data_IF_717766821128
#
_entry.id   IF_717766821128
#
_cell.length_a   1.000
_cell.length_b   1.000
_cell.length_c   1.000
_cell.angle_alpha   90.00
_cell.angle_beta   90.00
_cell.angle_gamma   90.00
#
_symmetry.space_group_name_H-M   'P 1'
#
loop_
_entity.id
_entity.type
_entity.pdbx_description
1 polymer ?
#
# COMPACT_ATOMS: atom_id res chain seq x y z
N UNK A 1 -18.60 6.93 -6.85
CA UNK A 1 -16.83 7.16 -6.31
C UNK A 1 -16.80 7.58 -4.76
N UNK A 2 -15.60 6.86 -4.47
CA UNK A 2 -15.46 7.05 -3.15
C UNK A 2 -14.07 8.33 -2.81
N UNK A 3 -14.80 9.40 -2.18
CA UNK A 3 -13.93 10.42 -1.66
C UNK A 3 -13.06 9.78 -0.07
N UNK A 4 -11.86 10.17 0.01
CA UNK A 4 -11.52 9.78 1.08
C UNK A 4 -10.30 11.04 1.51
N UNK A 5 -10.34 10.93 2.57
CA UNK A 5 -9.16 12.39 2.88
C UNK A 5 -7.83 11.50 2.38
N UNK A 6 -6.52 12.71 2.11
CA UNK A 6 -5.41 12.28 1.58
C UNK A 6 -4.47 11.47 2.58
N UNK A 7 -4.91 11.98 3.66
CA UNK A 7 -4.21 10.90 4.68
C UNK A 7 -4.42 9.35 4.86
N UNK A 8 -5.81 9.21 4.80
CA UNK A 8 -6.32 7.88 4.52
C UNK A 8 -6.10 7.38 3.22
N UNK A 9 -6.14 7.90 2.08
CA UNK A 9 -5.49 7.29 1.28
C UNK A 9 -4.44 6.56 1.16
N UNK A 10 -2.93 7.70 2.04
CA UNK A 10 -1.61 7.01 2.02
C UNK A 10 -1.56 5.51 2.94
N UNK A 11 -2.19 5.63 3.93
CA UNK A 11 -2.91 4.53 5.13
C UNK A 11 -3.08 3.11 4.57
N UNK A 12 -4.86 3.45 3.49
CA UNK A 12 -5.11 2.13 3.33
C UNK A 12 -4.02 1.84 1.81
N UNK A 13 -3.39 2.51 1.43
CA UNK A 13 -2.37 2.17 0.65
C UNK A 13 -0.72 1.98 1.03
N UNK A 14 -0.91 1.33 2.27
CA UNK A 14 0.14 0.91 3.14
C UNK A 14 1.43 1.47 3.38
N UNK A 15 1.37 2.88 2.98
CA UNK A 15 2.46 3.60 3.51
C UNK A 15 3.14 4.11 5.06
N UNK A 16 2.04 3.57 5.93
CA UNK A 16 2.02 3.60 7.40
C UNK A 16 1.10 3.71 8.29
N UNK A 17 1.49 4.60 9.49
CA UNK A 17 0.29 4.71 10.03
C UNK A 17 -0.35 6.14 9.72
N UNK A 18 -1.17 6.97 10.16
CA UNK A 18 -1.93 7.92 9.91
C UNK A 18 -1.47 9.13 10.28
N UNK A 19 -0.43 9.22 11.07
CA UNK A 19 0.12 9.93 11.60
C UNK A 19 1.69 10.14 10.63
N UNK A 20 2.15 8.89 10.20
CA UNK A 20 3.06 8.99 9.14
C UNK A 20 2.88 9.86 7.95
N UNK A 21 1.29 8.87 7.80
CA UNK A 21 1.17 9.69 6.28
C UNK A 21 0.98 11.37 6.11
N UNK A 22 0.44 12.11 7.30
CA UNK A 22 0.26 13.12 7.27
C UNK A 22 1.60 14.24 7.72
N UNK A 23 2.43 13.52 8.12
CA UNK A 23 4.23 13.90 8.28
C UNK A 23 4.84 13.67 7.03
N UNK A 24 3.90 12.88 6.03
CA UNK A 24 4.65 12.81 4.48
C UNK A 24 3.93 13.74 3.45
N UNK A 25 3.13 13.80 4.02
CA UNK A 25 1.65 15.09 3.13
C UNK A 25 2.70 16.66 3.28
N UNK A 26 2.66 17.03 4.73
CA UNK A 26 3.16 17.89 5.39
C UNK A 26 4.25 18.59 5.04
N UNK A 27 5.28 17.66 4.70
CA UNK A 27 6.47 17.80 4.31
C UNK A 27 6.86 18.05 2.73
N UNK A 28 5.76 17.60 2.30
CA UNK A 28 5.11 17.88 0.41
C UNK A 28 5.58 16.97 -0.08
N UNK A 29 6.07 15.74 0.16
CA UNK A 29 6.39 14.69 -0.74
C UNK A 29 5.23 13.69 -1.49
N UNK A 30 4.10 14.33 -1.51
CA UNK A 30 2.52 14.09 -1.80
C UNK A 30 2.21 14.78 -3.50
N UNK A 31 2.30 13.91 -4.47
CA UNK A 31 1.27 15.05 -5.30
C UNK A 31 0.59 14.32 -6.34
N UNK A 32 -0.26 15.00 -6.81
CA UNK A 32 -1.84 14.66 -7.43
C UNK A 32 -1.49 15.46 -9.24
N UNK A 33 -1.26 15.13 -10.01
CA UNK A 33 -1.08 15.18 -11.22
C UNK A 33 -0.27 16.21 -10.94
N UNK A 34 1.13 15.84 -10.69
CA UNK A 34 2.42 16.80 -10.39
C UNK A 34 2.55 17.47 -10.13
N UNK A 35 1.10 17.88 -8.67
CA UNK A 35 1.11 19.33 -8.02
C UNK A 35 1.33 18.79 -6.81
N UNK A 36 2.56 19.46 -5.88
CA UNK A 36 2.30 19.09 -4.61
C UNK A 36 1.32 19.62 -3.65
N UNK A 37 0.88 18.58 -2.76
CA UNK A 37 -0.45 18.35 -1.89
C UNK A 37 0.27 18.89 -0.51
N UNK A 38 -0.07 19.57 0.39
CA UNK A 38 0.22 19.35 1.85
C UNK A 38 -1.21 19.23 2.54
N UNK A 39 -1.98 19.73 2.20
CA UNK A 39 -3.28 19.65 3.33
C UNK A 39 -3.86 17.99 3.23
N UNK A 40 -3.50 17.92 4.51
CA UNK A 40 -3.57 16.29 4.62
C UNK A 40 -5.14 15.97 4.82
N UNK A 41 -6.17 16.45 5.16
CA UNK A 41 -7.50 16.42 4.97
C UNK A 41 -8.34 16.76 3.44
N UNK A 42 -7.63 16.69 2.73
CA UNK A 42 -7.82 17.41 1.75
C UNK A 42 -9.07 15.93 0.77
N UNK A 43 -10.36 15.73 1.01
CA UNK A 43 -11.05 15.27 -0.08
C UNK A 43 -10.86 14.98 -1.57
N UNK A 44 -10.43 13.50 -1.67
CA UNK A 44 -10.24 13.27 -3.17
C UNK A 44 -10.63 12.21 -3.77
N UNK A 45 -11.22 12.31 -4.68
CA UNK A 45 -11.34 10.83 -5.56
C UNK A 45 -10.89 9.88 -5.71
N UNK A 46 -11.12 8.95 -5.52
CA UNK A 46 -9.76 7.29 -5.67
C UNK A 46 -9.86 6.83 -6.86
N UNK A 47 -11.03 7.21 -7.60
CA UNK A 47 -11.62 6.70 -9.31
C UNK A 47 -10.03 6.87 -9.94
N UNK A 48 -9.61 6.30 -10.20
CA UNK A 48 -8.40 6.14 -11.14
C UNK A 48 -7.10 7.10 -11.36
N UNK A 49 -7.32 7.55 -9.56
CA UNK A 49 -5.93 8.40 -8.93
C UNK A 49 -5.06 7.62 -9.09
N UNK A 50 -3.94 8.54 -9.77
CA UNK A 50 -2.17 8.36 -9.70
C UNK A 50 -1.93 9.37 -8.70
N UNK A 51 -0.82 8.82 -7.74
CA UNK A 51 -0.25 9.77 -6.69
C UNK A 51 1.50 9.80 -7.62
N UNK A 52 1.91 10.99 -6.60
CA UNK A 52 3.32 10.57 -6.67
C UNK A 52 3.86 10.72 -5.52
N UNK A 53 4.54 10.06 -4.67
CA UNK A 53 5.15 9.72 -3.65
C UNK A 53 6.68 9.65 -3.40
N UNK A 54 7.30 10.51 -2.43
CA UNK A 54 8.66 10.44 -2.37
C UNK A 54 9.29 10.30 -3.96
N UNK A 55 8.87 10.80 -4.71
CA UNK A 55 9.12 10.79 -6.28
C UNK A 55 8.85 9.75 -7.24
N UNK A 56 8.47 8.78 -6.22
CA UNK A 56 8.02 7.51 -6.97
C UNK A 56 5.77 7.34 -7.50
N UNK A 57 6.43 7.26 -8.57
CA UNK A 57 4.33 7.20 -9.33
C UNK A 57 4.24 5.68 -8.57
N UNK A 58 2.56 6.17 -8.24
CA UNK A 58 2.06 5.32 -7.52
C UNK A 58 0.60 5.19 -7.69
N UNK A 59 -0.22 4.53 -8.28
CA UNK A 59 -1.98 4.45 -8.48
C UNK A 59 -2.51 3.74 -7.66
N UNK A 60 -3.31 4.63 -6.94
CA UNK A 60 -4.60 4.01 -5.96
C UNK A 60 -5.07 2.88 -6.54
N UNK A 61 -5.00 1.27 -5.53
CA UNK A 61 -5.64 0.20 -5.37
C UNK A 61 -6.62 0.36 -3.81
N UNK A 62 -8.47 -0.07 -4.13
CA UNK A 62 -8.94 -0.30 -3.20
C UNK A 62 -8.64 -1.38 -2.71
N UNK A 63 -8.37 -2.83 -3.44
CA UNK A 63 -7.91 -3.95 -3.45
C UNK A 63 -6.75 -4.14 -4.01
N UNK A 64 -6.30 -5.04 -3.44
CA UNK A 64 -4.80 -6.12 -3.52
C UNK A 64 -5.21 -7.53 -4.21
N UNK A 65 -4.98 -7.76 -5.32
CA UNK A 65 -4.86 -8.80 -5.74
C UNK A 65 -3.26 -9.06 -6.65
N UNK A 66 -2.79 -10.55 -6.42
CA UNK A 66 -0.96 -10.78 -6.50
C UNK A 66 -1.27 -12.25 -6.94
N UNK A 67 -0.75 -12.45 -8.48
CA UNK A 67 -0.80 -13.45 -8.62
C UNK A 67 1.00 -13.79 -8.10
N UNK A 68 1.21 -15.20 -7.25
CA UNK A 68 2.74 -14.90 -6.92
C UNK A 68 3.72 -16.46 -7.42
N UNK A 69 4.35 -16.41 -8.56
CA UNK A 69 5.13 -17.88 -8.68
C UNK A 69 5.82 -17.76 -7.72
N UNK A 70 5.37 -18.95 -6.41
CA UNK A 70 6.12 -19.28 -5.45
C UNK A 70 7.38 -19.72 -5.10
N UNK A 71 8.76 -18.81 -4.48
CA UNK A 71 9.76 -20.03 -5.34
C UNK A 71 9.76 -21.22 -3.81
N UNK A 72 10.58 -22.31 -4.21
CA UNK A 72 10.76 -23.45 -3.46
C UNK A 72 11.12 -23.00 -1.71
N UNK A 73 10.73 -23.45 -0.70
CA UNK A 73 11.56 -23.82 0.64
C UNK A 73 10.57 -22.24 1.14
N UNK A 74 9.36 -21.93 0.71
CA UNK A 74 8.51 -20.70 1.48
C UNK A 74 7.63 -21.74 1.72
N UNK A 75 6.62 -20.73 2.89
CA UNK A 75 5.11 -21.29 3.73
C UNK A 75 4.07 -20.36 2.87
N UNK A 76 3.38 -20.74 2.60
CA UNK A 76 1.83 -20.27 2.42
C UNK A 76 0.81 -19.96 3.41
N UNK A 77 1.74 -19.13 4.84
CA UNK A 77 1.56 -19.39 6.04
C UNK A 77 1.43 -17.36 6.29
N UNK A 78 0.46 -17.10 7.18
CA UNK A 78 0.93 -15.94 7.82
C UNK A 78 1.91 -16.13 9.23
N UNK A 79 1.86 -17.73 9.68
CA UNK A 79 3.14 -17.68 10.95
C UNK A 79 3.14 -18.81 10.59
N UNK A 80 4.42 -19.24 9.44
CA UNK A 80 5.46 -19.90 9.05
C UNK A 80 5.92 -20.18 10.54
N UNK A 81 6.31 -21.97 10.57
CA UNK A 81 7.49 -22.50 11.15
C UNK A 81 8.73 -23.11 11.17
N UNK A 82 8.74 -23.31 9.74
CA UNK A 82 10.06 -24.22 9.13
C UNK A 82 10.46 -23.26 8.18
N UNK A 83 10.36 -22.77 6.94
CA UNK A 83 10.36 -21.84 6.23
C UNK A 83 9.98 -20.46 6.27
N UNK A 84 10.68 -19.33 5.80
CA UNK A 84 10.07 -18.03 5.44
C UNK A 84 8.64 -18.09 4.85
N UNK A 85 8.00 -17.18 4.80
CA UNK A 85 6.44 -16.95 4.84
C UNK A 85 6.45 -16.15 3.45
N UNK A 86 5.70 -16.75 2.77
CA UNK A 86 5.57 -15.85 1.10
C UNK A 86 5.28 -14.50 1.44
N UNK A 87 4.70 -13.90 2.45
CA UNK A 87 4.62 -12.61 2.39
C UNK A 87 6.17 -11.68 3.28
N UNK A 88 6.90 -12.61 3.20
CA UNK A 88 8.13 -11.64 3.71
C UNK A 88 8.96 -11.24 2.36
N UNK A 89 8.30 -11.51 0.79
CA UNK A 89 9.11 -11.31 -0.44
C UNK A 89 7.89 -10.17 -1.53
N UNK A 90 6.86 -9.77 -0.27
CA UNK A 90 6.08 -8.91 -1.32
C UNK A 90 6.63 -7.94 -0.59
N UNK A 91 6.49 -6.58 -1.59
CA UNK A 91 6.15 -5.44 -0.86
C UNK A 91 5.94 -4.71 0.64
N UNK A 92 6.27 -4.22 1.42
CA UNK A 92 5.78 -3.85 2.85
C UNK A 92 4.75 -3.15 2.73
N UNK A 93 4.60 -2.63 1.66
CA UNK A 93 2.84 -2.65 1.55
C UNK A 93 1.74 -3.29 0.84
N UNK A 94 2.10 -3.85 1.02
CA UNK A 94 1.05 -5.45 0.75
C UNK A 94 0.63 -5.65 1.96
N UNK A 95 1.87 -6.47 2.89
CA UNK A 95 1.41 -6.43 4.29
C UNK A 95 0.97 -5.97 5.06
N UNK A 96 1.03 -4.82 5.37
CA UNK A 96 0.56 -3.11 5.81
C UNK A 96 -0.95 -3.05 5.17
N UNK A 97 -1.51 -3.50 4.31
CA UNK A 97 -2.47 -3.99 3.73
C UNK A 97 -3.70 -5.24 4.30
N UNK A 98 -3.06 -5.85 5.14
CA UNK A 98 -3.19 -7.29 5.75
C UNK A 98 -3.74 -7.89 4.42
N UNK A 99 -2.55 -8.11 3.23
CA UNK A 99 -2.81 -9.59 2.17
C UNK A 99 -2.20 -10.96 2.83
N UNK A 100 -3.21 -11.47 2.37
CA UNK A 100 -3.36 -13.26 3.00
C UNK A 100 -3.19 -13.59 1.18
N UNK A 101 -2.49 -14.97 1.72
CA UNK A 101 -2.08 -16.14 0.88
C UNK A 101 -3.48 -16.38 0.66
N UNK A 102 -4.03 -16.79 -0.61
CA UNK A 102 -5.60 -17.63 -0.74
C UNK A 102 -5.27 -18.56 -1.36
N UNK A 103 -5.17 -20.05 -0.55
CA UNK A 103 -4.85 -21.28 -0.50
C UNK A 103 -3.42 -21.80 0.09
N UNK A 104 -3.36 -22.89 -0.55
CA UNK A 104 -1.60 -23.31 0.20
C UNK A 104 -1.13 -24.36 -1.18
N UNK A 105 0.64 -23.94 -1.16
CA UNK A 105 1.28 -24.44 -2.16
C UNK A 105 2.59 -25.26 -1.33
N UNK A 106 2.50 -26.54 -1.54
CA UNK A 106 3.68 -26.71 -0.51
C UNK A 106 4.88 -26.91 -1.02
#
# INVERSE_FOLDING_TARGET
>A
MSKLTLDRILHQQGFGTRKWCQSLIAAGEVCINGNVTTDTKTAIETDGLELTLLGEPWTYREHIYAVLHKPANFECSRKPSHHPGVLTILPDQFTRRDVQPVGRLD
#
